data_IF_815579595968
#
_entry.id   IF_815579595968
#
_cell.length_a   1.000
_cell.length_b   1.000
_cell.length_c   1.000
_cell.angle_alpha   90.00
_cell.angle_beta   90.00
_cell.angle_gamma   90.00
#
_symmetry.space_group_name_H-M   'P 1'
#
loop_
_entity.id
_entity.type
_entity.pdbx_description
1 polymer ?
#
# COMPACT_ATOMS: atom_id res chain seq x y z
N UNK A 1 -23.31 6.33 32.68
CA UNK A 1 -23.16 6.95 31.71
C UNK A 1 -24.54 6.95 30.55
N UNK A 2 -25.50 7.88 30.24
CA UNK A 2 -26.42 7.76 29.69
C UNK A 2 -26.40 7.48 28.21
N UNK A 3 -27.02 6.55 27.39
CA UNK A 3 -26.87 6.20 25.56
C UNK A 3 -27.42 7.43 25.27
N UNK A 4 -26.82 7.65 24.00
CA UNK A 4 -26.99 8.85 23.44
C UNK A 4 -28.02 9.03 22.47
N UNK A 5 -28.81 7.84 22.07
CA UNK A 5 -29.96 7.04 21.99
C UNK A 5 -31.15 7.00 22.95
N UNK A 6 -32.22 7.11 22.77
CA UNK A 6 -33.45 6.28 23.53
C UNK A 6 -33.55 4.74 23.42
N UNK A 7 -33.34 4.26 23.94
CA UNK A 7 -33.79 2.58 23.78
C UNK A 7 -34.34 1.99 22.95
N UNK A 8 -35.83 3.09 22.11
CA UNK A 8 -36.27 2.61 21.02
C UNK A 8 -36.04 2.97 19.58
N UNK A 9 -35.02 4.19 19.84
CA UNK A 9 -34.41 4.45 18.30
C UNK A 9 -33.11 3.49 18.76
N UNK A 10 -32.62 3.00 19.72
CA UNK A 10 -31.39 2.11 19.47
C UNK A 10 -31.83 0.44 18.80
N UNK A 11 -33.32 0.55 19.70
CA UNK A 11 -33.98 -0.86 18.89
C UNK A 11 -34.09 -1.11 17.29
N UNK A 12 -34.66 0.10 16.76
CA UNK A 12 -35.03 0.16 15.59
C UNK A 12 -33.64 0.07 14.59
N UNK A 13 -31.96 1.42 15.57
CA UNK A 13 -31.19 1.14 14.37
C UNK A 13 -30.58 -0.19 14.43
N UNK A 14 -30.74 -1.11 15.35
CA UNK A 14 -30.09 -2.77 15.34
C UNK A 14 -30.59 -3.37 15.14
N UNK A 15 -32.19 -3.44 14.69
CA UNK A 15 -32.94 -4.13 14.08
C UNK A 15 -32.79 -3.89 12.23
N UNK A 16 -32.47 -2.73 11.92
CA UNK A 16 -31.81 -2.32 10.81
C UNK A 16 -30.45 -2.93 9.96
N UNK A 17 -29.46 -3.21 11.14
CA UNK A 17 -28.47 -3.54 10.96
C UNK A 17 -28.40 -5.23 9.79
N UNK A 18 -28.65 -5.14 8.73
CA UNK A 18 -27.90 -6.39 7.87
C UNK A 18 -26.74 -7.19 8.19
N UNK A 19 -26.97 -8.21 7.88
CA UNK A 19 -25.55 -9.11 7.66
C UNK A 19 -25.20 -9.75 6.19
N UNK A 20 -25.71 -9.09 5.20
CA UNK A 20 -25.36 -9.34 3.84
C UNK A 20 -25.96 -7.89 3.06
N UNK A 21 -25.73 -7.84 1.87
CA UNK A 21 -26.01 -7.27 0.72
C UNK A 21 -25.73 -5.06 1.81
N UNK A 22 -24.26 -5.44 1.94
CA UNK A 22 -24.07 -3.98 3.18
C UNK A 22 -23.76 -2.80 2.10
N UNK A 23 -24.10 -1.14 2.63
CA UNK A 23 -23.91 -0.54 1.72
C UNK A 23 -22.62 -0.59 0.71
N UNK A 24 -21.31 -0.85 2.12
CA UNK A 24 -19.80 -1.00 1.67
C UNK A 24 -19.71 -2.33 0.63
N UNK A 25 -20.34 -3.33 1.00
CA UNK A 25 -20.20 -4.57 0.06
C UNK A 25 -20.98 -3.80 -1.21
N UNK A 26 -21.79 -3.23 -1.47
CA UNK A 26 -22.49 -2.77 -2.74
C UNK A 26 -21.64 -1.87 -3.84
N UNK A 27 -21.05 -1.27 -3.38
CA UNK A 27 -20.33 -0.16 -3.42
C UNK A 27 -18.77 -0.66 -4.05
N UNK A 28 -18.20 -1.89 -3.65
CA UNK A 28 -16.96 -2.60 -3.78
C UNK A 28 -17.22 -3.80 -4.93
N UNK A 29 -18.63 -4.45 -4.77
CA UNK A 29 -19.04 -5.23 -5.85
C UNK A 29 -19.08 -4.06 -7.36
N UNK A 30 -19.81 -3.11 -7.21
CA UNK A 30 -20.02 -2.44 -8.45
C UNK A 30 -18.74 -1.75 -8.72
N UNK A 31 -17.58 -1.29 -8.47
CA UNK A 31 -16.12 -0.66 -8.85
C UNK A 31 -15.57 -1.81 -9.34
N UNK A 32 -15.77 -3.33 -8.51
CA UNK A 32 -14.82 -4.74 -9.25
C UNK A 32 -15.71 -5.06 -9.87
N UNK A 33 -16.62 -4.84 -10.65
CA UNK A 33 -17.06 -4.85 -11.78
C UNK A 33 -16.88 -4.77 -13.02
N UNK A 34 -16.83 -3.14 -12.49
CA UNK A 34 -16.21 -2.24 -13.68
C UNK A 34 -15.27 -1.98 -13.97
N UNK A 35 -14.30 -2.79 -12.81
CA UNK A 35 -12.41 -3.19 -13.76
C UNK A 35 -12.63 -4.46 -14.15
N UNK A 36 -13.95 -5.67 -14.59
CA UNK A 36 -13.77 -6.65 -15.32
C UNK A 36 -13.58 -7.64 -14.10
N UNK A 37 -13.58 -7.88 -12.90
CA UNK A 37 -13.77 -8.63 -12.25
C UNK A 37 -15.16 -9.09 -11.75
N UNK A 38 -14.90 -10.54 -12.08
CA UNK A 38 -16.27 -11.56 -11.83
C UNK A 38 -15.93 -12.23 -10.65
N UNK A 39 -16.92 -12.12 -9.67
CA UNK A 39 -17.10 -12.96 -8.21
C UNK A 39 -18.26 -13.75 -8.05
N UNK A 40 -18.45 -14.54 -7.21
CA UNK A 40 -19.50 -15.24 -6.61
C UNK A 40 -19.90 -14.91 -4.90
N UNK A 41 -20.81 -14.73 -4.87
CA UNK A 41 -21.78 -14.05 -3.45
C UNK A 41 -21.71 -15.21 -2.46
N UNK A 42 -21.88 -15.28 -1.44
CA UNK A 42 -21.58 -16.30 -0.35
C UNK A 42 -21.96 -17.68 -0.59
N UNK A 43 -20.79 -18.13 -1.06
CA UNK A 43 -20.52 -19.07 -1.28
C UNK A 43 -20.33 -20.17 -0.63
N UNK A 44 -21.64 -21.05 -0.46
CA UNK A 44 -22.13 -22.43 0.86
C UNK A 44 -20.72 -23.11 0.91
N UNK A 45 -19.82 -23.65 0.30
CA UNK A 45 -18.29 -24.41 0.13
C UNK A 45 -17.19 -23.51 0.62
N UNK A 46 -17.07 -22.41 1.43
CA UNK A 46 -15.97 -21.46 1.17
C UNK A 46 -16.21 -21.32 3.07
N UNK A 47 -15.50 -21.49 3.73
CA UNK A 47 -15.27 -21.47 5.23
C UNK A 47 -15.57 -19.44 5.38
N UNK A 48 -16.05 -19.43 6.45
CA UNK A 48 -16.60 -18.08 6.69
C UNK A 48 -17.54 -17.39 5.75
N UNK A 49 -18.02 -18.16 4.79
CA UNK A 49 -18.66 -16.70 3.98
C UNK A 49 -18.36 -16.15 3.13
N UNK A 50 -17.13 -15.83 2.70
CA UNK A 50 -16.77 -14.24 2.42
C UNK A 50 -17.63 -13.44 1.75
N UNK A 51 -17.78 -11.90 1.61
CA UNK A 51 -18.50 -11.72 0.59
C UNK A 51 -18.38 -11.61 -0.68
N UNK A 52 -16.93 -11.73 -1.19
CA UNK A 52 -17.03 -12.09 -2.86
C UNK A 52 -15.91 -13.04 -2.68
N UNK A 53 -15.88 -13.93 -3.52
CA UNK A 53 -15.02 -15.27 -3.84
C UNK A 53 -14.66 -15.05 -5.22
N UNK A 54 -13.39 -15.17 -5.48
CA UNK A 54 -12.62 -15.02 -6.92
C UNK A 54 -12.15 -15.90 -7.24
N UNK A 55 -12.68 -17.57 -7.81
CA UNK A 55 -12.00 -18.51 -8.27
C UNK A 55 -11.07 -19.04 -8.86
N UNK A 56 -11.13 -18.40 -9.74
CA UNK A 56 -9.92 -18.03 -10.97
C UNK A 56 -8.67 -17.69 -10.26
N UNK A 57 -8.77 -16.88 -9.14
CA UNK A 57 -7.62 -15.90 -8.37
C UNK A 57 -7.23 -16.89 -7.07
N UNK A 58 -7.98 -17.63 -7.07
CA UNK A 58 -8.12 -18.37 -5.81
C UNK A 58 -8.65 -17.96 -3.59
N UNK A 59 -8.73 -16.43 -4.59
CA UNK A 59 -9.11 -15.42 -3.71
C UNK A 59 -10.60 -15.52 -3.00
N UNK A 60 -10.42 -14.85 -1.60
CA UNK A 60 -11.74 -15.11 -0.68
C UNK A 60 -11.99 -13.35 -0.03
N UNK A 61 -12.54 -12.64 -0.20
CA UNK A 61 -12.51 -11.22 -0.06
C UNK A 61 -13.72 -10.98 1.00
N UNK A 62 -13.16 -10.50 2.25
CA UNK A 62 -14.21 -10.08 3.52
C UNK A 62 -14.12 -8.52 3.31
N UNK A 63 -15.18 -7.69 3.49
CA UNK A 63 -15.96 -6.32 4.01
C UNK A 63 -16.05 -6.38 5.28
N UNK A 64 -15.53 -5.80 6.10
CA UNK A 64 -15.76 -5.87 7.49
C UNK A 64 -16.30 -4.51 7.43
N UNK A 65 -17.20 -4.14 8.61
CA UNK A 65 -17.72 -3.24 9.32
C UNK A 65 -16.36 -3.12 10.44
N UNK A 66 -15.67 -1.69 10.80
CA UNK A 66 -14.71 -1.50 11.36
C UNK A 66 -15.42 -1.09 12.87
N UNK A 67 -16.48 -1.42 13.13
CA UNK A 67 -16.83 -0.96 14.90
C UNK A 67 -16.87 -3.06 15.13
N UNK A 68 -17.48 -3.74 14.42
CA UNK A 68 -17.82 -5.35 14.29
C UNK A 68 -16.69 -6.10 14.72
N UNK A 69 -15.89 -5.76 13.76
CA UNK A 69 -14.64 -6.57 13.73
C UNK A 69 -13.10 -6.03 14.38
N UNK A 70 -13.59 -4.62 14.92
CA UNK A 70 -12.46 -3.98 15.50
C UNK A 70 -11.51 -3.54 14.71
N UNK A 71 -11.37 -3.17 13.58
CA UNK A 71 -10.52 -2.26 12.74
C UNK A 71 -9.37 -1.46 13.57
N UNK A 72 -8.11 -1.81 13.67
CA UNK A 72 -6.96 -1.33 14.41
C UNK A 72 -6.78 0.10 14.43
N UNK A 73 -6.57 0.73 14.99
CA UNK A 73 -6.17 2.21 14.49
C UNK A 73 -7.38 3.18 14.02
N UNK A 74 -8.63 3.00 13.68
CA UNK A 74 -9.93 3.42 13.26
C UNK A 74 -10.58 4.44 13.90
N UNK A 75 -10.78 5.11 13.81
CA UNK A 75 -12.01 5.90 14.09
C UNK A 75 -13.22 5.77 14.28
N UNK A 76 -13.49 4.70 13.32
CA UNK A 76 -15.10 4.20 13.47
C UNK A 76 -15.22 3.34 14.52
N UNK A 77 -14.05 2.55 15.29
CA UNK A 77 -14.02 1.30 16.25
C UNK A 77 -14.30 1.71 17.84
N UNK A 78 -15.24 2.74 17.91
CA UNK A 78 -15.80 3.12 19.08
C UNK A 78 -16.10 1.71 19.99
N UNK A 79 -16.37 2.47 21.35
CA UNK A 79 -16.90 1.19 22.50
C UNK A 79 -17.93 1.69 23.09
N UNK A 80 -19.54 1.09 23.17
CA UNK A 80 -20.71 1.56 23.57
C UNK A 80 -20.46 1.46 25.18
N UNK A 81 -20.58 2.70 25.83
CA UNK A 81 -20.53 2.90 26.86
C UNK A 81 -21.68 2.21 28.21
N UNK A 82 -23.03 1.70 27.22
CA UNK A 82 -24.10 1.17 27.90
C UNK A 82 -23.53 -0.62 27.31
N UNK A 83 -23.80 -1.58 28.72
CA UNK A 83 -23.27 -2.93 28.27
C UNK A 83 -21.85 -3.21 27.99
N UNK A 84 -20.86 -2.48 28.48
CA UNK A 84 -19.42 -2.55 28.13
C UNK A 84 -19.27 -4.47 28.30
N UNK A 85 -18.95 -4.93 28.94
CA UNK A 85 -18.70 -6.39 28.94
C UNK A 85 -19.10 -6.96 27.93
N UNK A 86 -20.16 -7.03 27.70
CA UNK A 86 -21.27 -7.54 26.81
C UNK A 86 -20.62 -7.57 25.19
N UNK A 87 -20.59 -5.72 25.08
CA UNK A 87 -19.89 -5.28 24.00
C UNK A 87 -18.35 -6.00 23.66
N UNK A 88 -17.48 -6.17 24.70
CA UNK A 88 -16.07 -6.47 25.06
C UNK A 88 -16.19 -8.29 24.50
N UNK A 89 -17.02 -9.13 25.18
CA UNK A 89 -17.08 -10.56 24.73
C UNK A 89 -17.56 -10.84 23.21
N UNK A 90 -18.57 -10.09 22.84
CA UNK A 90 -18.93 -10.04 21.86
C UNK A 90 -17.69 -9.44 20.33
N UNK A 91 -17.39 -8.47 20.81
CA UNK A 91 -15.88 -8.27 19.93
C UNK A 91 -14.77 -9.18 20.09
N UNK A 92 -14.44 -9.74 20.98
CA UNK A 92 -13.27 -10.88 21.08
C UNK A 92 -13.98 -11.72 20.38
N UNK A 93 -15.50 -12.62 20.85
CA UNK A 93 -16.11 -13.54 20.04
C UNK A 93 -15.74 -13.43 18.16
N UNK A 94 -16.14 -12.19 18.29
CA UNK A 94 -15.60 -11.97 16.63
C UNK A 94 -14.32 -12.21 15.86
N UNK A 95 -13.30 -11.51 16.49
CA UNK A 95 -12.35 -11.34 16.20
C UNK A 95 -11.56 -12.92 15.97
N UNK A 96 -11.73 -13.22 17.25
CA UNK A 96 -11.42 -15.50 17.17
C UNK A 96 -12.10 -16.07 16.12
N UNK A 97 -13.35 -15.84 16.02
CA UNK A 97 -13.78 -16.35 14.53
C UNK A 97 -12.82 -15.92 13.35
N UNK A 98 -12.57 -14.39 12.89
CA UNK A 98 -11.83 -14.33 11.80
C UNK A 98 -10.86 -15.07 11.79
N UNK A 99 -9.93 -14.99 12.82
CA UNK A 99 -8.96 -15.34 12.97
C UNK A 99 -8.72 -17.30 12.53
N UNK A 100 -9.86 -17.81 13.08
CA UNK A 100 -9.81 -19.17 12.46
C UNK A 100 -10.30 -19.19 11.22
N UNK A 101 -11.26 -18.68 10.52
CA UNK A 101 -11.25 -18.69 9.34
C UNK A 101 -10.07 -18.55 8.59
N UNK A 102 -9.42 -17.49 9.08
CA UNK A 102 -8.21 -16.78 7.94
C UNK A 102 -7.26 -17.96 7.87
N UNK A 103 -7.42 -18.59 8.86
CA UNK A 103 -6.03 -19.54 8.87
C UNK A 103 -6.39 -20.68 8.14
N UNK A 104 -7.91 -20.90 8.36
CA UNK A 104 -8.57 -22.41 7.48
C UNK A 104 -8.13 -22.05 6.29
N UNK A 105 -8.62 -20.91 5.63
CA UNK A 105 -8.86 -20.39 4.25
C UNK A 105 -6.99 -20.58 3.77
N UNK A 106 -6.19 -19.78 4.85
CA UNK A 106 -4.86 -19.80 4.37
C UNK A 106 -4.34 -21.25 3.62
N UNK A 107 -4.36 -22.30 4.63
CA UNK A 107 -4.34 -23.46 4.93
C UNK A 107 -4.82 -24.13 3.93
N UNK A 108 -6.28 -24.00 3.35
CA UNK A 108 -6.84 -24.38 2.12
C UNK A 108 -6.24 -23.77 0.56
N UNK A 109 -5.25 -23.36 0.88
CA UNK A 109 -4.67 -22.56 -0.48
C UNK A 109 -5.33 -21.14 -0.62
N UNK A 110 -5.81 -20.66 -0.10
CA UNK A 110 -6.98 -19.74 0.05
C UNK A 110 -6.04 -18.57 -0.04
N UNK A 111 -6.07 -17.23 -0.93
CA UNK A 111 -5.81 -16.01 -0.56
C UNK A 111 -7.10 -15.07 0.19
N UNK A 112 -6.49 -14.37 1.03
CA UNK A 112 -7.28 -13.68 1.82
C UNK A 112 -7.33 -12.36 1.86
N UNK A 113 -8.14 -11.66 1.39
CA UNK A 113 -8.08 -10.05 1.56
C UNK A 113 -9.36 -9.37 2.50
N UNK A 114 -9.12 -8.86 3.42
CA UNK A 114 -10.00 -7.59 4.22
C UNK A 114 -9.75 -6.33 3.89
N UNK A 115 -11.17 -6.17 3.76
CA UNK A 115 -11.62 -4.88 3.32
C UNK A 115 -12.36 -3.93 4.16
N UNK A 116 -12.35 -2.89 4.78
CA UNK A 116 -12.44 -2.22 5.74
C UNK A 116 -13.78 -0.95 5.22
N UNK A 117 -14.67 -1.04 6.14
CA UNK A 117 -15.57 -0.43 5.71
C UNK A 117 -15.40 1.53 5.61
N UNK A 118 -14.32 1.93 6.29
CA UNK A 118 -14.09 2.87 6.17
C UNK A 118 -13.49 3.38 5.46
N UNK A 119 -12.57 2.72 4.39
CA UNK A 119 -11.74 2.66 3.23
C UNK A 119 -13.27 2.79 1.88
N UNK A 120 -14.46 2.37 2.17
CA UNK A 120 -15.52 2.53 1.46
C UNK A 120 -16.33 3.74 1.33
N UNK A 121 -16.22 4.50 2.49
CA UNK A 121 -16.98 5.53 3.04
C UNK A 121 -16.87 6.91 1.71
N UNK A 122 -15.96 7.34 0.55
CA UNK A 122 -16.39 8.25 0.01
C UNK A 122 -15.85 7.45 -1.34
N UNK A 123 -16.41 8.00 -2.46
CA UNK A 123 -16.57 7.59 -4.70
C UNK A 123 -15.18 7.50 -4.65
N UNK A 124 -14.31 8.42 -4.03
CA UNK A 124 -12.53 8.07 -4.88
C UNK A 124 -12.05 6.75 -4.30
N UNK A 125 -12.02 6.76 -3.02
CA UNK A 125 -11.65 6.07 -2.23
C UNK A 125 -12.26 4.42 -2.39
N UNK A 126 -13.69 4.20 -3.02
CA UNK A 126 -13.97 2.83 -3.57
C UNK A 126 -13.21 2.91 -4.80
N UNK A 127 -12.94 3.77 -5.63
CA UNK A 127 -12.41 3.70 -6.74
C UNK A 127 -10.59 3.37 -6.30
N UNK A 128 -9.91 3.87 -5.82
CA UNK A 128 -8.71 3.52 -4.93
C UNK A 128 -8.65 1.82 -4.21
N UNK A 129 -9.38 1.84 -3.69
CA UNK A 129 -9.92 0.45 -2.87
C UNK A 129 -9.96 -0.68 -4.43
N UNK A 130 -11.17 -0.26 -5.21
CA UNK A 130 -10.99 -1.67 -6.06
C UNK A 130 -9.25 -1.63 -7.08
N UNK A 131 -8.89 -0.58 -6.88
CA UNK A 131 -7.36 -0.82 -7.93
C UNK A 131 -6.70 -1.30 -7.06
N UNK A 132 -6.42 -0.81 -5.83
CA UNK A 132 -5.43 -1.88 -4.73
C UNK A 132 -5.70 -3.51 -4.93
N UNK A 133 -7.04 -4.01 -4.52
CA UNK A 133 -7.59 -4.89 -4.94
C UNK A 133 -7.80 -6.02 -6.27
N UNK A 134 -7.52 -4.93 -7.15
CA UNK A 134 -7.34 -5.93 -8.78
C UNK A 134 -5.77 -5.64 -8.68
N UNK A 135 -4.79 -4.85 -8.68
CA UNK A 135 -3.45 -5.29 -8.50
C UNK A 135 -3.02 -6.35 -7.62
N UNK A 136 -3.37 -6.92 -6.54
CA UNK A 136 -3.41 -7.48 -5.32
C UNK A 136 -3.98 -8.96 -6.18
N UNK A 137 -5.34 -8.80 -6.73
CA UNK A 137 -5.92 -10.26 -7.42
C UNK A 137 -5.34 -10.99 -8.89
N UNK A 138 -4.15 -10.00 -9.20
CA UNK A 138 -3.38 -10.64 -10.48
C UNK A 138 -2.02 -10.72 -10.00
N UNK A 139 -1.73 -10.40 -8.76
CA UNK A 139 0.10 -10.12 -8.47
C UNK A 139 0.36 -10.60 -7.40
N UNK A 140 -0.55 -10.14 -6.17
CA UNK A 140 -0.09 -10.02 -5.03
C UNK A 140 -0.17 -11.46 -4.26
N UNK A 141 0.34 -11.32 -3.23
CA UNK A 141 0.69 -12.21 -2.18
C UNK A 141 -0.70 -12.99 -1.46
N UNK A 142 -0.71 -13.99 -0.28
CA UNK A 142 -1.48 -14.54 0.48
C UNK A 142 -2.51 -13.73 1.04
N UNK A 143 -1.90 -12.67 1.51
CA UNK A 143 -2.57 -11.39 2.42
C UNK A 143 -3.23 -10.10 2.00
N UNK A 144 -3.81 -9.63 2.30
CA UNK A 144 -4.11 -7.91 2.59
C UNK A 144 -5.00 -7.71 2.97
N UNK A 145 -4.84 -6.37 3.40
CA UNK A 145 -5.78 -5.11 4.08
C UNK A 145 -5.84 -4.37 3.84
N UNK A 146 -6.58 -3.52 3.66
CA UNK A 146 -7.39 -2.09 2.79
C UNK A 146 -7.61 -1.61 3.94
N UNK A 147 -7.15 -0.30 4.65
CA UNK A 147 -8.29 0.55 5.06
C UNK A 147 -8.08 1.80 5.06
N UNK A 148 -8.37 3.00 5.53
CA UNK A 148 -8.75 4.32 5.63
C UNK A 148 -7.46 4.69 5.01
N UNK A 149 -6.32 4.39 5.86
CA UNK A 149 -4.55 5.00 5.81
C UNK A 149 -4.07 4.24 4.31
N UNK A 150 -4.19 3.07 3.84
CA UNK A 150 -3.22 2.40 2.91
C UNK A 150 -4.29 3.04 1.68
N UNK A 151 -5.66 3.35 1.53
CA UNK A 151 -6.17 4.26 0.57
C UNK A 151 -5.68 5.69 0.59
N UNK A 152 -5.35 6.42 2.10
CA UNK A 152 -4.71 7.74 1.62
C UNK A 152 -3.22 7.41 1.67
N UNK A 153 -2.62 6.69 2.02
CA UNK A 153 -1.44 6.32 0.98
C UNK A 153 -1.14 6.20 -0.11
N UNK A 154 -1.72 5.30 -0.97
CA UNK A 154 -1.79 5.65 -2.40
C UNK A 154 -2.07 6.67 -3.47
N UNK A 155 -3.01 7.37 -2.48
CA UNK A 155 -2.87 8.92 -3.03
C UNK A 155 -2.28 10.11 -2.66
N UNK A 156 -1.14 9.83 -1.64
CA UNK A 156 -0.39 10.83 -1.98
C UNK A 156 1.07 10.13 -2.28
N UNK A 157 1.34 8.70 -2.46
CA UNK A 157 2.48 8.28 -3.33
C UNK A 157 1.73 8.62 -5.07
N UNK A 158 0.69 8.52 -5.59
CA UNK A 158 0.07 9.06 -6.73
C UNK A 158 0.40 10.74 -6.46
N UNK A 159 0.46 11.75 -5.76
CA UNK A 159 0.67 12.96 -5.74
C UNK A 159 2.41 13.07 -6.10
N UNK A 160 3.01 12.32 -5.39
CA UNK A 160 4.26 12.68 -5.27
C UNK A 160 4.97 12.76 -7.16
N UNK A 161 4.57 10.92 -7.35
CA UNK A 161 4.90 10.40 -8.93
C UNK A 161 4.40 11.77 -9.87
N UNK A 162 3.23 12.19 -9.99
CA UNK A 162 3.05 13.42 -10.88
C UNK A 162 3.45 14.05 -10.78
N UNK A 163 4.43 14.79 -8.91
CA UNK A 163 5.66 15.97 -8.67
C UNK A 163 6.41 15.68 -9.44
N UNK A 164 6.97 14.85 -9.50
CA UNK A 164 8.14 14.19 -10.02
C UNK A 164 8.37 13.95 -11.69
N UNK A 165 7.28 13.42 -12.35
CA UNK A 165 6.93 13.25 -13.23
C UNK A 165 7.10 14.94 -14.03
N UNK A 166 6.35 15.77 -13.65
CA UNK A 166 6.44 16.93 -13.88
C UNK A 166 8.05 18.23 -13.86
N UNK A 167 7.97 17.49 -12.60
CA UNK A 167 9.40 18.30 -12.73
C UNK A 167 10.83 17.32 -13.55
N UNK A 168 10.71 16.14 -13.81
CA UNK A 168 11.58 15.65 -15.20
C UNK A 168 11.08 16.13 -16.36
N UNK A 169 10.02 16.55 -16.48
CA UNK A 169 9.64 17.40 -17.92
C UNK A 169 10.05 18.66 -17.91
N UNK A 170 10.07 19.02 -17.01
CA UNK A 170 10.78 20.83 -16.85
C UNK A 170 12.59 20.52 -17.06
N UNK A 171 12.66 19.82 -16.42
CA UNK A 171 14.31 19.62 -16.69
C UNK A 171 14.91 19.07 -17.43
N UNK A 172 13.71 18.14 -18.39
CA UNK A 172 14.37 17.79 -19.74
C UNK A 172 14.08 18.97 -20.54
N UNK A 173 13.54 20.09 -20.64
CA UNK A 173 13.24 20.96 -21.32
C UNK A 173 14.31 21.90 -21.25
N UNK A 174 14.93 22.41 -20.14
CA UNK A 174 15.93 23.29 -19.68
C UNK A 174 17.16 22.63 -19.93
N UNK A 175 17.45 20.65 -19.94
CA UNK A 175 18.90 20.41 -21.14
C UNK A 175 18.53 21.10 -22.68
N UNK A 176 17.06 20.32 -23.08
CA UNK A 176 17.43 20.61 -24.35
C UNK A 176 17.79 22.18 -25.03
N UNK A 177 17.45 23.45 -24.22
CA UNK A 177 17.45 24.25 -24.64
C UNK A 177 19.12 24.88 -24.19
N UNK A 178 19.72 24.57 -23.48
CA UNK A 178 20.96 24.67 -23.01
C UNK A 178 22.02 23.68 -24.27
N UNK A 179 21.80 22.77 -24.51
CA UNK A 179 22.47 22.16 -25.90
C UNK A 179 22.51 23.22 -26.64
N UNK A 180 21.32 23.38 -27.79
CA UNK A 180 20.39 24.38 -28.31
C UNK A 180 21.25 25.56 -28.34
N UNK A 181 21.72 26.34 -27.14
CA UNK A 181 22.12 27.47 -26.99
C UNK A 181 24.10 27.13 -26.99
N UNK A 182 24.33 26.02 -27.25
CA UNK A 182 26.03 25.83 -26.83
C UNK A 182 26.76 26.74 -28.77
N UNK A 183 27.84 26.76 -27.88
CA UNK A 183 28.42 27.50 -28.75
C UNK A 183 29.25 26.90 -30.21
N UNK A 184 28.47 26.85 -31.70
CA UNK A 184 29.54 26.16 -32.22
C UNK A 184 30.72 26.78 -32.54
N UNK A 185 31.77 25.65 -31.84
CA UNK A 185 33.63 25.32 -31.92
C UNK A 185 33.36 25.14 -33.58
N UNK A 186 34.17 27.07 -33.88
CA UNK A 186 34.64 26.94 -35.29
C UNK A 186 35.88 26.02 -35.58
N UNK A 187 35.58 24.96 -36.33
CA UNK A 187 37.17 24.03 -36.91
C UNK A 187 37.71 24.79 -37.49
N UNK A 188 38.17 25.91 -37.58
CA UNK A 188 38.95 26.65 -38.32
C UNK A 188 40.41 27.23 -37.90
N UNK A 189 41.23 26.50 -37.53
CA UNK A 189 42.61 26.38 -37.01
C UNK A 189 43.24 25.47 -36.86
N UNK A 190 43.81 25.31 -38.40
CA UNK A 190 44.90 24.29 -38.53
C UNK A 190 45.87 24.44 -38.08
N UNK A 191 47.06 24.29 -37.49
CA UNK A 191 48.41 24.38 -36.97
C UNK A 191 49.31 23.61 -37.43
N UNK A 192 50.20 23.50 -37.95
CA UNK A 192 50.56 22.51 -38.55
C UNK A 192 51.70 22.53 -37.55
N UNK A 193 52.97 20.84 -37.76
CA UNK A 193 53.75 20.45 -36.88
C UNK A 193 55.03 21.64 -36.61
N UNK A 194 55.82 21.35 -35.12
CA UNK A 194 57.41 22.13 -35.26
C UNK A 194 57.99 20.77 -34.13
N UNK A 195 58.72 20.05 -35.64
CA UNK A 195 59.71 19.33 -34.36
C UNK A 195 60.60 19.86 -33.92
N UNK A 196 61.17 19.70 -32.48
CA UNK A 196 62.15 19.99 -32.01
C UNK A 196 63.13 18.64 -31.80
N UNK A 197 64.35 18.31 -31.83
CA UNK A 197 65.05 17.06 -31.83
C UNK A 197 65.71 17.46 -30.26
N UNK A 198 65.46 16.34 -29.27
CA UNK A 198 66.05 16.04 -27.99
C UNK A 198 67.45 16.08 -27.80
N UNK A 199 67.88 16.13 -26.23
CA UNK A 199 68.59 15.04 -25.69
C UNK A 199 69.94 15.68 -24.31
N UNK A 200 69.65 14.64 -23.81
CA UNK A 200 69.28 14.03 -22.86
C UNK A 200 70.10 14.69 -21.27
N UNK A 201 70.07 13.80 -20.09
CA UNK A 201 70.54 13.35 -18.99
C UNK A 201 69.73 14.53 -17.62
N UNK A 202 69.50 14.17 -16.42
CA UNK A 202 70.70 13.23 -15.69
C UNK A 202 69.86 12.48 -14.18
N UNK A 203 69.88 11.75 -13.84
CA UNK A 203 69.64 10.55 -12.29
C UNK A 203 69.19 11.67 -11.42
N UNK A 204 68.62 11.53 -10.25
CA UNK A 204 68.12 10.14 -9.50
C UNK A 204 66.71 10.42 -8.35
N UNK A 205 66.13 9.88 -8.05
CA UNK A 205 66.47 8.35 -7.32
C UNK A 205 64.78 7.47 -6.53
N UNK A 206 64.84 6.61 -5.96
CA UNK A 206 64.39 6.13 -4.92
C UNK A 206 64.93 5.66 -3.87
N UNK A 207 64.02 4.68 -2.68
CA UNK A 207 63.15 5.24 -1.68
C UNK A 207 63.63 5.69 -0.19
N UNK A 208 62.75 5.21 0.73
CA UNK A 208 62.00 3.52 1.20
C UNK A 208 60.58 3.53 1.76
N UNK A 209 60.05 2.42 1.92
CA UNK A 209 58.81 2.20 2.34
C UNK A 209 58.68 2.00 4.01
N UNK A 210 58.01 2.08 4.51
CA UNK A 210 57.13 1.74 6.23
C UNK A 210 55.79 1.27 6.35
N UNK A 211 54.93 1.00 6.15
CA UNK A 211 54.92 -0.58 7.04
C UNK A 211 53.86 -0.53 8.30
N UNK A 212 52.97 -0.41 8.66
CA UNK A 212 52.13 -1.49 9.83
C UNK A 212 52.41 -0.34 11.04
N UNK A 213 50.62 -0.57 11.54
CA UNK A 213 50.35 -1.25 12.40
C UNK A 213 49.24 -0.65 12.90
N UNK A 214 47.63 -1.40 12.87
CA UNK A 214 47.22 -1.73 14.41
C UNK A 214 46.72 -1.20 14.84
N UNK A 215 45.52 -0.93 15.72
CA UNK A 215 44.91 -1.72 16.79
C UNK A 215 43.25 -1.25 17.06
N UNK A 216 42.58 -1.98 16.98
CA UNK A 216 41.44 -2.14 17.86
C UNK A 216 41.59 -3.30 18.91
N UNK A 217 40.82 -3.18 19.98
CA UNK A 217 39.65 -2.45 20.70
C UNK A 217 39.63 -1.96 22.10
N UNK A 218 38.07 -1.58 22.12
CA UNK A 218 38.10 -2.24 23.35
C UNK A 218 36.29 -1.87 23.93
N UNK A 219 35.36 -2.64 24.51
CA UNK A 219 33.94 -2.98 25.02
C UNK A 219 33.49 -1.83 25.83
N UNK A 220 32.26 -2.48 26.51
CA UNK A 220 31.64 -2.18 27.80
C UNK A 220 31.37 -0.51 28.24
N UNK A 221 30.89 -0.62 29.65
CA UNK A 221 29.99 -1.40 30.71
C UNK A 221 28.46 -1.82 29.59
#
# INVERSE_FOLDING_TARGET
>A
MTDIVDKQTRSRMMAGIRGKDTKPELVLRRALHSCGFRYRLHSKGILGRPDLVFPRFRAAVFVHGCFWHRHPGCRYTTIPATRPEFWQSKFESNIARDHVVYADLLRAGWRVATVWECALRKPDRVSATADLLAVWLRFGGALLEIGEMDVSKKFSDEASARSDAVQERIAARIRSREEDTAPRLDKSVQAGPAEIVGVPLKASASPPSSRTKSNRPKSNP
#
